data_IF_706930097239
#
_entry.id   IF_706930097239
#
_cell.length_a   1.000
_cell.length_b   1.000
_cell.length_c   1.000
_cell.angle_alpha   90.00
_cell.angle_beta   90.00
_cell.angle_gamma   90.00
#
_symmetry.space_group_name_H-M   'P 1'
#
loop_
_entity.id
_entity.type
_entity.pdbx_description
1 polymer ?
#
# COMPACT_ATOMS: atom_id res chain seq x y z
N UNK A 1 36.44 46.90 22.84
CA UNK A 1 36.56 45.22 23.27
C UNK A 1 35.04 44.53 23.37
N UNK A 2 34.53 43.49 22.55
CA UNK A 2 33.05 43.54 23.18
C UNK A 2 32.02 42.76 22.00
N UNK A 3 33.02 41.28 21.66
CA UNK A 3 32.09 40.96 20.60
C UNK A 3 31.05 40.17 21.41
N UNK A 4 29.68 40.50 21.02
CA UNK A 4 28.24 39.70 21.56
C UNK A 4 28.34 38.80 20.58
N UNK A 5 28.48 37.71 20.99
CA UNK A 5 28.17 35.90 20.40
C UNK A 5 26.89 36.37 20.15
N UNK A 6 26.40 35.83 18.85
CA UNK A 6 25.08 35.58 18.49
C UNK A 6 24.89 34.38 18.31
N UNK A 7 23.77 33.92 19.91
CA UNK A 7 23.63 32.34 20.04
C UNK A 7 22.35 32.37 19.19
N UNK A 8 22.72 31.32 17.97
CA UNK A 8 22.04 30.54 17.18
C UNK A 8 20.80 29.74 17.84
N UNK A 9 19.38 30.33 17.83
CA UNK A 9 18.41 30.03 18.85
C UNK A 9 18.46 28.49 17.14
N UNK A 10 18.64 27.60 17.96
CA UNK A 10 18.44 26.26 17.48
C UNK A 10 16.95 26.09 17.05
N UNK A 11 16.05 26.02 16.16
CA UNK A 11 14.71 25.54 15.82
C UNK A 11 14.57 23.78 16.45
N UNK A 12 14.51 23.80 18.06
CA UNK A 12 14.31 22.06 17.69
C UNK A 12 12.85 22.19 17.65
N UNK A 13 12.49 21.91 16.05
CA UNK A 13 11.42 21.59 15.46
C UNK A 13 10.65 20.48 16.48
N UNK A 14 9.22 20.65 16.65
CA UNK A 14 8.56 19.73 17.39
C UNK A 14 8.58 18.51 16.92
N UNK A 15 9.69 17.02 17.30
CA UNK A 15 9.75 15.54 17.15
C UNK A 15 8.58 14.62 17.37
N UNK A 16 7.87 15.72 17.54
CA UNK A 16 6.83 14.67 18.12
C UNK A 16 5.71 14.91 16.50
N UNK A 17 5.46 13.95 16.16
CA UNK A 17 4.25 13.34 14.76
C UNK A 17 3.63 12.60 15.76
N UNK A 18 2.38 12.99 16.09
CA UNK A 18 1.36 11.85 16.48
C UNK A 18 1.15 10.82 15.64
N UNK A 19 0.78 11.58 14.32
CA UNK A 19 0.41 10.55 12.99
C UNK A 19 1.36 9.77 12.67
N UNK A 20 2.88 9.52 12.98
CA UNK A 20 3.47 8.72 12.79
C UNK A 20 3.70 7.15 13.68
N UNK A 21 3.43 7.86 15.71
CA UNK A 21 3.49 7.04 16.48
C UNK A 21 2.11 6.35 16.19
N UNK A 22 0.81 7.06 15.78
CA UNK A 22 -0.37 6.24 15.67
C UNK A 22 -0.17 5.16 14.45
N UNK A 23 0.33 5.14 13.31
CA UNK A 23 0.42 4.68 12.39
C UNK A 23 1.56 3.54 12.73
N UNK A 24 2.37 4.09 13.40
CA UNK A 24 3.19 2.28 14.37
C UNK A 24 2.29 1.79 15.37
N UNK A 25 1.23 1.84 15.92
CA UNK A 25 0.73 0.98 17.08
C UNK A 25 -0.08 0.73 16.28
N UNK A 26 -0.99 1.04 14.86
CA UNK A 26 -1.51 -0.03 14.14
C UNK A 26 -1.25 -0.67 13.66
N UNK A 27 -0.03 -0.90 12.87
CA UNK A 27 0.71 -2.35 12.84
C UNK A 27 0.88 -3.39 13.93
N UNK A 28 1.65 -2.69 14.90
CA UNK A 28 1.38 -3.51 16.51
C UNK A 28 0.20 -4.19 16.72
N UNK A 29 -1.17 -3.68 16.38
CA UNK A 29 -1.97 -3.66 17.31
C UNK A 29 -2.76 -5.26 15.73
N UNK A 30 -2.30 -5.26 14.38
CA UNK A 30 -2.19 -5.97 14.02
C UNK A 30 -1.77 -6.91 13.62
N UNK A 31 -0.81 -6.66 14.26
CA UNK A 31 0.64 -7.69 14.24
C UNK A 31 -0.19 -8.81 15.32
N UNK A 32 -0.32 -8.25 16.47
CA UNK A 32 -1.10 -9.01 17.30
C UNK A 32 -2.29 -9.36 16.90
N UNK A 33 -3.35 -8.84 16.43
CA UNK A 33 -4.19 -9.22 15.65
C UNK A 33 -4.30 -10.98 14.63
N UNK A 34 -2.73 -10.73 14.61
CA UNK A 34 -2.61 -11.81 13.24
C UNK A 34 -2.16 -12.83 14.11
N UNK A 35 -1.19 -12.62 14.73
CA UNK A 35 -1.01 -13.53 16.19
C UNK A 35 -2.22 -14.32 16.73
N UNK A 36 -2.68 -13.81 17.42
CA UNK A 36 -4.08 -14.29 18.10
C UNK A 36 -5.06 -15.24 17.23
N UNK A 37 -4.73 -15.25 15.51
CA UNK A 37 -5.54 -16.40 14.96
C UNK A 37 -4.87 -16.79 13.52
N UNK A 38 -3.20 -17.13 14.14
CA UNK A 38 -2.04 -17.88 13.39
C UNK A 38 -3.00 -18.99 14.01
N UNK A 39 -2.25 -19.70 13.22
CA UNK A 39 -2.05 -21.74 13.32
C UNK A 39 -0.80 -22.28 13.73
N UNK A 40 -0.89 -23.50 14.58
CA UNK A 40 0.70 -23.85 14.80
C UNK A 40 2.11 -23.82 13.83
N UNK A 41 2.82 -22.77 13.98
CA UNK A 41 3.85 -22.59 13.40
C UNK A 41 3.83 -21.92 11.91
N UNK A 42 2.58 -20.65 12.31
CA UNK A 42 2.84 -19.60 11.50
C UNK A 42 4.08 -18.74 12.09
N UNK A 43 4.56 -17.57 11.42
CA UNK A 43 5.16 -16.49 11.97
C UNK A 43 4.80 -15.21 11.38
N UNK A 44 4.55 -14.34 12.48
CA UNK A 44 4.19 -12.86 12.64
C UNK A 44 5.27 -11.73 12.30
N UNK A 45 5.60 -11.00 11.42
CA UNK A 45 6.48 -9.80 11.08
C UNK A 45 6.18 -8.46 10.86
N UNK A 46 6.80 -7.95 11.28
CA UNK A 46 6.60 -6.21 11.51
C UNK A 46 7.59 -5.34 10.43
N UNK A 47 7.63 -4.71 9.89
CA UNK A 47 8.28 -3.68 8.53
C UNK A 47 9.47 -5.30 7.76
N UNK A 48 8.94 -6.23 7.76
CA UNK A 48 10.10 -6.81 7.09
C UNK A 48 9.88 -7.30 5.28
N UNK A 49 8.63 -7.38 5.00
CA UNK A 49 8.56 -7.90 3.59
C UNK A 49 6.86 -7.36 2.95
N UNK A 50 6.25 -6.54 4.22
CA UNK A 50 5.55 -5.05 4.45
C UNK A 50 5.02 -4.74 5.35
N UNK A 51 4.41 -4.20 5.81
CA UNK A 51 3.89 -3.23 6.80
C UNK A 51 3.61 -4.10 8.42
N UNK A 52 3.07 -5.47 7.87
CA UNK A 52 2.84 -6.65 8.57
C UNK A 52 3.07 -7.93 8.23
N UNK A 53 3.76 -8.66 7.90
CA UNK A 53 3.69 -10.04 7.22
C UNK A 53 3.61 -11.54 7.76
N UNK A 54 2.43 -12.46 7.57
CA UNK A 54 2.54 -13.45 7.81
C UNK A 54 3.29 -14.88 6.80
N UNK A 55 3.93 -15.79 7.70
CA UNK A 55 4.44 -16.70 7.15
C UNK A 55 4.26 -18.25 7.51
N UNK A 56 3.92 -18.99 6.24
CA UNK A 56 3.18 -20.18 6.74
C UNK A 56 3.80 -21.17 6.90
N UNK A 57 3.79 -22.37 6.99
CA UNK A 57 4.55 -23.37 7.29
C UNK A 57 4.06 -23.94 5.80
N UNK A 58 3.63 -23.78 4.77
CA UNK A 58 3.78 -24.45 3.70
C UNK A 58 4.47 -23.13 2.51
N UNK A 59 4.89 -22.38 3.23
CA UNK A 59 5.82 -21.05 2.69
C UNK A 59 4.95 -20.52 1.81
N UNK A 60 3.44 -20.68 2.27
CA UNK A 60 2.77 -19.20 1.60
C UNK A 60 2.71 -18.03 2.81
N UNK A 61 2.48 -16.75 2.06
CA UNK A 61 2.88 -15.42 2.64
C UNK A 61 1.18 -14.76 2.68
N UNK A 62 1.30 -14.03 3.17
CA UNK A 62 0.15 -12.67 3.77
C UNK A 62 0.94 -11.20 3.74
N UNK A 63 1.05 -10.45 2.78
CA UNK A 63 1.64 -9.10 2.98
C UNK A 63 0.68 -7.87 3.02
N UNK A 64 0.64 -7.35 4.43
CA UNK A 64 -0.55 -6.75 4.49
C UNK A 64 0.26 -5.60 5.14
N UNK A 65 -0.42 -4.65 3.81
CA UNK A 65 -0.25 -3.29 3.78
C UNK A 65 -1.02 -2.66 4.91
N UNK A 66 -0.95 -1.84 5.87
CA UNK A 66 -2.05 -0.56 6.61
C UNK A 66 -1.75 0.64 6.05
N UNK A 67 -3.14 1.39 5.98
CA UNK A 67 -2.91 2.67 5.50
C UNK A 67 -4.49 3.06 6.70
N UNK A 68 -3.87 4.14 7.49
CA UNK A 68 -4.31 5.38 8.85
C UNK A 68 -4.55 6.17 7.81
N UNK A 69 -5.87 6.91 8.10
CA UNK A 69 -5.78 8.36 7.93
C UNK A 69 -6.66 8.90 8.83
N UNK A 70 -5.97 10.16 9.20
CA UNK A 70 -7.10 11.46 9.75
C UNK A 70 -8.41 11.55 8.83
N UNK A 71 -9.77 11.71 9.32
CA UNK A 71 -10.96 12.00 9.51
C UNK A 71 -11.09 12.19 8.15
N UNK A 72 -10.70 13.45 7.35
CA UNK A 72 -10.45 14.24 5.95
C UNK A 72 -9.81 13.48 4.93
N UNK A 73 -9.21 12.32 5.02
CA UNK A 73 -8.52 11.92 3.60
C UNK A 73 -8.97 10.56 3.63
N UNK A 74 -8.94 10.09 2.08
CA UNK A 74 -9.10 8.70 1.88
C UNK A 74 -8.01 8.34 1.20
N UNK A 75 -7.25 7.20 1.94
CA UNK A 75 -6.16 5.99 1.44
C UNK A 75 -6.24 5.96 -0.08
N UNK A 76 -7.95 5.09 -0.13
CA UNK A 76 -8.23 4.17 -0.97
C UNK A 76 -9.12 4.63 -2.22
N UNK A 77 -8.61 6.43 -2.09
CA UNK A 77 -9.60 7.26 -3.29
C UNK A 77 -8.93 6.77 -4.32
N UNK A 78 -9.58 6.93 -6.01
CA UNK A 78 -9.40 5.85 -6.80
C UNK A 78 -7.45 6.88 -7.47
N UNK A 79 -7.25 8.08 -6.78
CA UNK A 79 -6.38 8.85 -7.36
C UNK A 79 -5.58 8.86 -5.97
N UNK A 80 -5.60 8.12 -5.17
CA UNK A 80 -5.17 8.34 -3.89
C UNK A 80 -3.70 7.77 -4.07
N UNK A 81 -2.43 8.63 -4.29
CA UNK A 81 -0.94 8.24 -3.66
C UNK A 81 -0.57 7.14 -3.47
N UNK A 82 -1.17 6.98 -1.73
CA UNK A 82 -0.46 6.44 -0.72
C UNK A 82 -1.05 4.99 -1.56
N UNK A 83 -2.28 4.48 -1.94
CA UNK A 83 -3.18 3.48 -2.47
C UNK A 83 -1.69 3.23 -3.79
N UNK A 84 -1.50 3.74 -4.57
CA UNK A 84 -1.04 3.63 -6.03
C UNK A 84 0.89 3.31 -5.53
N UNK A 85 1.18 3.68 -4.92
CA UNK A 85 2.43 3.54 -3.92
C UNK A 85 2.52 1.95 -3.47
N UNK A 86 1.31 1.59 -2.92
CA UNK A 86 1.18 0.40 -2.52
C UNK A 86 1.13 -1.05 -3.30
N UNK A 87 0.25 -0.91 -4.25
CA UNK A 87 0.23 -1.43 -5.80
C UNK A 87 1.51 -1.65 -6.49
N UNK A 88 2.13 -0.37 -6.95
CA UNK A 88 3.35 -0.39 -7.06
C UNK A 88 4.57 -1.14 -6.34
N UNK A 89 4.50 -1.13 -4.90
CA UNK A 89 5.63 -1.73 -4.05
C UNK A 89 4.94 -3.05 -4.59
N UNK A 90 3.70 -3.70 -4.56
CA UNK A 90 3.34 -4.95 -4.82
C UNK A 90 4.34 -5.88 -5.67
N UNK A 91 3.92 -5.05 -7.02
CA UNK A 91 4.40 -5.74 -8.14
C UNK A 91 5.59 -5.13 -8.44
N UNK A 92 6.99 -4.48 -7.64
CA UNK A 92 7.90 -4.55 -7.62
C UNK A 92 8.43 -5.76 -6.43
N UNK A 93 8.20 -6.23 -5.55
CA UNK A 93 8.59 -7.66 -4.65
C UNK A 93 7.85 -8.65 -5.51
N UNK A 94 6.76 -8.82 -6.38
CA UNK A 94 6.92 -9.97 -7.50
C UNK A 94 7.87 -10.06 -8.52
N UNK A 95 7.77 -8.62 -9.20
CA UNK A 95 9.17 -9.08 -10.19
C UNK A 95 10.45 -8.58 -10.11
N UNK A 96 11.04 -8.57 -8.25
CA UNK A 96 12.10 -8.87 -8.12
C UNK A 96 12.35 -10.22 -7.93
N UNK A 97 11.26 -10.88 -7.18
CA UNK A 97 11.44 -12.32 -6.46
C UNK A 97 11.06 -11.98 -5.25
N UNK A 98 10.97 -11.01 -4.12
CA UNK A 98 10.84 -10.97 -3.13
C UNK A 98 9.83 -11.40 -2.45
N UNK A 99 8.69 -11.37 -3.16
CA UNK A 99 7.24 -12.15 -2.83
C UNK A 99 6.91 -13.05 -3.94
N UNK A 100 6.64 -14.10 -3.99
CA UNK A 100 5.94 -15.18 -5.18
C UNK A 100 4.61 -14.80 -5.22
N UNK A 101 4.56 -14.42 -6.00
CA UNK A 101 2.69 -13.86 -6.55
C UNK A 101 1.72 -15.25 -6.62
N UNK A 102 2.45 -16.59 -6.71
CA UNK A 102 1.62 -17.86 -6.78
C UNK A 102 0.82 -17.83 -5.45
N UNK A 103 1.97 -17.81 -4.42
CA UNK A 103 2.25 -18.16 -3.49
C UNK A 103 1.76 -16.85 -2.09
N UNK A 104 1.73 -15.81 -2.64
CA UNK A 104 1.31 -14.67 -1.68
C UNK A 104 0.22 -13.52 -2.02
N UNK A 105 -0.60 -13.75 -0.48
CA UNK A 105 -2.03 -12.82 -0.50
C UNK A 105 -1.50 -11.96 -0.17
N UNK A 106 -1.69 -10.88 -0.90
CA UNK A 106 -1.71 -9.29 -1.03
C UNK A 106 -2.68 -8.39 0.29
N UNK A 107 -2.96 -8.10 1.05
CA UNK A 107 -3.57 -7.47 2.17
C UNK A 107 -3.72 -6.05 1.94
N UNK A 108 -4.53 -5.17 1.74
CA UNK A 108 -4.67 -3.95 2.49
C UNK A 108 -5.62 -3.29 3.27
N UNK A 109 -5.13 -3.10 4.18
CA UNK A 109 -6.05 -3.04 5.96
C UNK A 109 -6.34 -1.73 5.64
N UNK A 110 -7.60 -1.43 5.34
CA UNK A 110 -7.84 -0.15 6.08
C UNK A 110 -8.37 -0.16 7.36
N UNK A 111 -8.23 0.97 8.28
CA UNK A 111 -8.60 1.08 9.80
C UNK A 111 -9.78 2.17 9.54
N UNK A 112 -10.22 2.83 8.61
CA UNK A 112 -11.07 4.13 8.34
C UNK A 112 -12.34 3.23 7.66
N UNK A 113 -13.79 3.76 7.75
CA UNK A 113 -14.66 3.49 6.70
C UNK A 113 -14.00 4.05 5.75
N UNK A 114 -13.72 3.91 4.90
CA UNK A 114 -13.44 4.83 3.25
C UNK A 114 -13.80 3.65 2.40
N UNK A 115 -13.89 3.94 1.12
CA UNK A 115 -14.20 3.11 0.04
C UNK A 115 -13.60 3.92 -1.32
N UNK A 116 -13.57 2.93 -2.33
CA UNK A 116 -12.91 3.93 -3.65
C UNK A 116 -13.32 2.67 -4.91
N UNK A 117 -13.70 2.73 -5.88
CA UNK A 117 -14.20 2.13 -6.49
C UNK A 117 -13.13 1.15 -7.30
N UNK A 118 -11.72 1.61 -7.56
CA UNK A 118 -11.06 0.76 -7.73
C UNK A 118 -10.61 -0.22 -6.61
N UNK A 119 -10.45 -0.62 -5.42
CA UNK A 119 -10.07 -1.16 -4.48
C UNK A 119 -11.49 -2.46 -4.27
N UNK A 120 -12.59 -1.67 -4.41
CA UNK A 120 -13.62 -2.64 -4.56
C UNK A 120 -13.96 -3.72 -5.27
N UNK A 121 -13.58 -2.91 -6.90
CA UNK A 121 -13.77 -3.89 -7.76
C UNK A 121 -12.17 -4.93 -7.52
N UNK A 122 -11.13 -4.59 -7.66
CA UNK A 122 -10.18 -5.67 -7.24
C UNK A 122 -10.36 -6.79 -6.05
N UNK A 123 -10.84 -6.15 -4.62
CA UNK A 123 -11.50 -6.95 -3.68
C UNK A 123 -12.22 -7.54 -3.61
N UNK A 124 -13.33 -7.77 -4.76
CA UNK A 124 -14.45 -8.52 -5.23
C UNK A 124 -13.78 -9.36 -6.67
N UNK A 125 -12.97 -9.28 -7.18
CA UNK A 125 -12.32 -10.28 -7.80
C UNK A 125 -12.09 -12.07 -7.26
N UNK A 126 -12.56 -12.96 -7.38
CA UNK A 126 -12.14 -14.19 -6.92
C UNK A 126 -11.81 -14.97 -7.76
N UNK A 127 -11.31 -14.75 -9.17
CA UNK A 127 -10.76 -15.43 -10.22
C UNK A 127 -9.62 -14.52 -10.84
N UNK A 128 -8.70 -15.38 -11.92
CA UNK A 128 -7.43 -14.58 -12.85
C UNK A 128 -8.61 -13.79 -13.56
N UNK A 129 -9.94 -14.53 -14.42
CA UNK A 129 -10.51 -13.92 -15.70
C UNK A 129 -11.27 -12.68 -15.12
N UNK A 130 -11.50 -12.31 -13.65
CA UNK A 130 -12.11 -11.60 -12.86
C UNK A 130 -11.59 -10.27 -12.56
N UNK A 131 -9.89 -10.95 -12.29
CA UNK A 131 -9.17 -10.01 -12.10
C UNK A 131 -8.52 -8.68 -12.79
N UNK A 132 -8.35 -9.35 -13.94
CA UNK A 132 -8.22 -9.35 -15.42
C UNK A 132 -9.15 -7.77 -16.14
N UNK A 133 -10.32 -8.51 -15.93
CA UNK A 133 -11.22 -7.82 -16.13
C UNK A 133 -11.39 -6.42 -15.31
N UNK A 134 -11.11 -6.80 -14.35
CA UNK A 134 -11.12 -5.67 -12.80
C UNK A 134 -10.10 -4.57 -13.23
N UNK A 135 -8.98 -5.07 -13.65
CA UNK A 135 -7.53 -4.68 -13.95
C UNK A 135 -8.09 -3.73 -15.16
N UNK A 136 -8.72 -4.30 -16.45
CA UNK A 136 -9.26 -3.09 -17.92
C UNK A 136 -10.43 -1.98 -17.31
N UNK A 137 -11.32 -2.90 -16.62
CA UNK A 137 -12.24 -1.78 -16.45
C UNK A 137 -11.58 -0.81 -15.11
N UNK A 138 -10.67 -0.72 -14.62
CA UNK A 138 -10.06 0.10 -13.69
C UNK A 138 -9.12 1.59 -14.78
N UNK A 139 -8.13 0.29 -15.68
CA UNK A 139 -7.76 1.18 -16.74
C UNK A 139 -8.25 2.32 -17.22
N UNK A 140 -9.26 2.05 -17.54
CA UNK A 140 -10.47 3.50 -17.79
C UNK A 140 -10.94 4.20 -17.44
N UNK A 141 -10.98 4.18 -16.11
CA UNK A 141 -10.67 5.23 -15.29
C UNK A 141 -9.52 6.48 -15.67
N UNK A 142 -8.22 6.09 -16.04
CA UNK A 142 -7.22 6.59 -16.17
C UNK A 142 -6.96 7.09 -17.60
N UNK A 143 -7.45 6.30 -18.65
CA UNK A 143 -7.08 6.52 -20.14
C UNK A 143 -8.60 6.85 -20.58
N UNK A 144 -8.28 7.54 -21.35
CA UNK A 144 -9.32 7.54 -22.62
C UNK A 144 -9.70 6.65 -23.24
N UNK A 145 -10.46 6.80 -24.58
CA UNK A 145 -11.10 6.01 -25.57
C UNK A 145 -9.38 5.45 -26.61
N UNK A 146 -8.98 6.72 -26.76
CA UNK A 146 -8.00 6.96 -27.77
C UNK A 146 -6.64 6.38 -26.75
N UNK A 147 -6.72 5.92 -25.76
CA UNK A 147 -5.23 5.28 -24.68
C UNK A 147 -4.84 6.37 -24.33
N UNK A 148 -4.62 7.42 -24.10
CA UNK A 148 -4.46 8.34 -23.71
C UNK A 148 -4.47 9.14 -22.02
N UNK A 149 -3.70 9.15 -21.37
CA UNK A 149 -3.70 9.58 -19.72
C UNK A 149 -4.43 10.74 -19.62
N UNK A 150 -5.88 10.57 -18.70
CA UNK A 150 -6.14 11.64 -18.26
C UNK A 150 -5.90 12.62 -17.09
N UNK A 151 -6.03 13.66 -17.10
CA UNK A 151 -5.45 14.94 -15.84
C UNK A 151 -5.22 14.25 -14.81
N UNK A 152 -4.37 13.54 -14.28
CA UNK A 152 -4.02 12.88 -12.54
C UNK A 152 -2.52 13.74 -12.40
N UNK A 153 -2.91 13.51 -11.41
CA UNK A 153 -1.42 14.51 -9.82
C UNK A 153 0.02 14.03 -10.42
N UNK A 154 1.26 14.12 -10.61
CA UNK A 154 2.55 13.91 -11.03
C UNK A 154 2.98 12.74 -10.29
N UNK A 155 2.65 12.90 -9.38
CA UNK A 155 3.14 12.08 -8.05
C UNK A 155 2.50 10.57 -8.14
N UNK A 156 1.30 10.21 -8.47
CA UNK A 156 0.60 9.75 -9.07
C UNK A 156 0.59 8.83 -10.18
N UNK A 157 0.83 9.75 -10.87
CA UNK A 157 1.15 9.40 -12.79
C UNK A 157 1.63 8.28 -13.14
N UNK A 158 3.16 8.23 -12.09
CA UNK A 158 4.32 7.57 -12.80
C UNK A 158 4.01 5.82 -11.67
N UNK A 159 3.05 5.69 -10.98
CA UNK A 159 3.04 4.81 -10.39
C UNK A 159 0.98 3.96 -10.80
N UNK A 160 0.22 4.78 -11.96
CA UNK A 160 -0.67 4.36 -12.61
C UNK A 160 -0.35 3.75 -13.90
N UNK A 161 0.84 4.95 -14.86
CA UNK A 161 1.41 4.37 -16.01
C UNK A 161 2.21 2.68 -15.69
N UNK A 162 2.77 2.89 -14.35
CA UNK A 162 3.66 1.68 -14.42
C UNK A 162 2.61 0.64 -13.99
N UNK A 163 1.48 0.59 -13.30
CA UNK A 163 0.87 -0.52 -13.07
C UNK A 163 -0.45 -1.10 -14.47
N UNK A 164 -0.82 -0.12 -15.47
CA UNK A 164 -1.26 -0.27 -16.45
C UNK A 164 -0.19 -1.18 -17.58
N UNK A 165 1.02 -0.90 -17.86
CA UNK A 165 1.31 -1.29 -18.47
C UNK A 165 1.19 -2.84 -19.13
N UNK A 166 0.87 -2.63 -20.26
CA UNK A 166 0.71 -4.07 -20.51
C UNK A 166 0.78 -5.55 -19.81
N UNK A 167 2.46 -5.49 -19.87
CA UNK A 167 3.62 -6.36 -19.76
C UNK A 167 3.31 -6.52 -18.13
N UNK A 168 2.42 -6.05 -17.20
CA UNK A 168 2.15 -6.45 -16.01
C UNK A 168 0.78 -7.26 -15.76
N UNK A 169 0.47 -7.63 -16.93
CA UNK A 169 -0.85 -8.13 -16.88
C UNK A 169 -0.70 -9.28 -16.45
N UNK A 170 0.81 -9.98 -16.65
CA UNK A 170 1.06 -11.46 -16.19
C UNK A 170 1.19 -11.75 -14.49
N UNK A 171 0.86 -10.84 -13.49
CA UNK A 171 0.89 -10.37 -12.18
C UNK A 171 -0.03 -10.32 -11.60
N UNK A 172 -1.14 -10.39 -12.24
CA UNK A 172 -2.61 -10.51 -12.11
C UNK A 172 -3.43 -11.94 -11.91
#
# INVERSE_FOLDING_TARGET
>A
MGNKKVVKKTNISNTHVPDKVYAYMIQLHHMLYELLNCEKGDSVSVEVFDDVGVEHPDGSRDAIQLKSALSNRNPVSNKAIDLWKTMYNWMLSAETGELDPENTKYILFINVNKKGTIVDKFHSAESTEEAIDAWIKTKEIFYDEQGKLKEIGEECRKYVEYFYKDEKKIWL
#
